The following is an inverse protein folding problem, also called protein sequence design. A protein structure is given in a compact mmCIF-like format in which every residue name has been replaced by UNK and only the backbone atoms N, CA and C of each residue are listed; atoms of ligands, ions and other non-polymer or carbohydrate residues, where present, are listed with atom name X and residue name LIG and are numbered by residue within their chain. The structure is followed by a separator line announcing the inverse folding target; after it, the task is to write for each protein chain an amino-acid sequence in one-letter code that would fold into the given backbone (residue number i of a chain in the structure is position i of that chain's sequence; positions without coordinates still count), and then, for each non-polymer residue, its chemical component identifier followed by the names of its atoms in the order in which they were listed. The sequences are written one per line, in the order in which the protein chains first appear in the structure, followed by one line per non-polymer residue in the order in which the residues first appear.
data_IF_494653918176
#
_entry.id   IF_494653918176
#
_cell.length_a   1.000
_cell.length_b   1.000
_cell.length_c   1.000
_cell.angle_alpha   90.00
_cell.angle_beta   90.00
_cell.angle_gamma   90.00
#
_symmetry.space_group_name_H-M   'P 1'
#
loop_
_entity.id
_entity.type
_entity.pdbx_description
1 polymer ?
#
# COMPACT_ATOMS: atom_id res chain seq x y z
N UNK A 1 -6.10 12.99 -40.54
CA UNK A 1 -5.51 14.16 -39.76
C UNK A 1 -5.90 14.06 -38.66
N UNK A 2 -5.68 14.30 -38.02
CA UNK A 2 -5.94 14.17 -36.02
C UNK A 2 -6.93 15.10 -36.05
N UNK A 3 -8.12 15.09 -36.16
CA UNK A 3 -9.29 15.36 -35.56
C UNK A 3 -9.59 15.37 -33.71
N UNK A 4 -8.12 15.48 -33.51
CA UNK A 4 -8.04 15.03 -31.81
C UNK A 4 -7.67 16.35 -31.32
N UNK A 5 -9.06 16.83 -30.21
CA UNK A 5 -9.30 17.78 -29.28
C UNK A 5 -7.62 17.89 -28.71
N UNK A 6 -7.24 19.19 -29.01
CA UNK A 6 -5.48 19.52 -28.36
C UNK A 6 -5.87 19.01 -26.62
N UNK A 7 -4.98 18.06 -27.35
CA UNK A 7 -4.49 17.31 -25.22
C UNK A 7 -4.68 18.49 -24.57
N UNK A 8 -3.81 19.56 -25.18
CA UNK A 8 -4.12 20.68 -24.35
C UNK A 8 -5.14 21.18 -23.60
N UNK A 9 -5.94 21.54 -25.02
CA UNK A 9 -7.26 22.03 -24.56
C UNK A 9 -8.03 21.37 -23.94
N UNK A 10 -7.88 19.74 -23.82
CA UNK A 10 -8.64 19.03 -23.16
C UNK A 10 -8.36 19.16 -21.63
N UNK A 11 -7.13 18.59 -21.18
CA UNK A 11 -6.70 18.65 -20.12
C UNK A 11 -6.50 20.22 -18.92
N UNK A 12 -6.84 21.62 -20.37
CA UNK A 12 -7.22 23.03 -19.62
C UNK A 12 -8.49 22.91 -19.18
N UNK A 13 -9.34 22.48 -19.97
CA UNK A 13 -10.79 22.11 -19.63
C UNK A 13 -11.31 21.48 -18.78
N UNK A 14 -10.67 20.23 -18.49
CA UNK A 14 -10.75 19.51 -17.71
C UNK A 14 -10.20 19.48 -16.37
N UNK A 15 -9.16 20.47 -16.10
CA UNK A 15 -8.61 20.45 -14.59
C UNK A 15 -9.63 21.76 -13.79
N UNK A 16 -9.35 21.46 -13.26
CA UNK A 16 -10.28 22.03 -11.89
C UNK A 16 -9.59 23.49 -11.74
N UNK A 17 -10.26 24.35 -11.34
CA UNK A 17 -9.43 26.04 -10.57
C UNK A 17 -8.67 25.73 -9.80
N UNK A 18 -8.49 25.05 -8.87
CA UNK A 18 -7.29 24.70 -8.07
C UNK A 18 -6.08 24.07 -8.85
N UNK A 19 -6.03 23.87 -9.96
CA UNK A 19 -4.80 23.26 -10.28
C UNK A 19 -4.35 23.90 -11.66
N UNK A 20 -3.19 24.90 -11.27
CA UNK A 20 -2.26 25.18 -12.23
C UNK A 20 -1.50 24.04 -13.16
N UNK A 21 -1.92 24.63 -14.35
CA UNK A 21 -1.72 23.88 -16.17
C UNK A 21 -0.67 24.56 -16.83
N UNK A 22 0.11 23.48 -17.12
CA UNK A 22 1.69 23.91 -18.21
C UNK A 22 1.69 23.32 -19.22
N UNK A 23 1.59 24.04 -20.58
CA UNK A 23 1.62 23.75 -21.80
C UNK A 23 2.81 23.73 -22.31
N UNK A 24 4.06 22.41 -22.23
CA UNK A 24 5.61 23.11 -22.74
C UNK A 24 5.86 22.13 -24.05
N UNK A 25 6.42 22.80 -24.60
CA UNK A 25 6.55 22.57 -26.31
C UNK A 25 7.92 22.77 -26.83
N UNK A 26 8.58 21.78 -27.39
CA UNK A 26 10.26 22.02 -27.96
C UNK A 26 10.32 23.62 -28.84
N UNK A 27 11.02 24.60 -28.30
CA UNK A 27 11.12 25.88 -29.19
C UNK A 27 10.14 27.04 -29.31
N UNK A 28 9.10 26.34 -28.23
CA UNK A 28 7.73 27.34 -28.09
C UNK A 28 7.47 28.26 -26.32
N UNK A 29 7.64 29.08 -26.34
CA UNK A 29 7.12 29.59 -25.00
C UNK A 29 6.19 28.75 -24.19
N UNK A 30 6.72 28.53 -23.30
CA UNK A 30 5.11 27.74 -21.98
C UNK A 30 4.19 28.52 -21.96
N UNK A 31 2.87 27.70 -22.55
CA UNK A 31 1.78 28.76 -21.87
C UNK A 31 1.29 28.04 -20.63
N UNK A 32 1.01 28.74 -19.61
CA UNK A 32 0.37 28.24 -18.28
C UNK A 32 -0.79 29.56 -17.79
N UNK A 33 -1.28 28.25 -17.44
CA UNK A 33 -2.81 28.65 -16.54
C UNK A 33 -2.28 28.37 -15.07
N UNK A 34 -2.59 29.61 -14.42
CA UNK A 34 -2.35 29.65 -13.02
C UNK A 34 -3.40 29.12 -12.17
N UNK A 35 -3.68 28.53 -11.15
CA UNK A 35 -4.60 28.33 -10.40
C UNK A 35 -5.08 29.47 -9.59
N UNK A 36 -6.48 29.80 -9.31
CA UNK A 36 -7.25 31.21 -8.81
C UNK A 36 -8.03 30.44 -7.57
N UNK A 37 -7.90 29.18 -7.07
CA UNK A 37 -8.73 28.20 -5.76
C UNK A 37 -7.70 27.59 -4.91
N UNK A 38 -7.39 27.77 -3.49
CA UNK A 38 -7.01 26.65 -2.86
C UNK A 38 -7.13 25.49 -3.09
N UNK A 39 -6.80 24.65 -2.79
CA UNK A 39 -7.39 23.04 -3.22
C UNK A 39 -8.55 22.67 -2.38
N UNK A 40 -9.21 21.62 -2.51
CA UNK A 40 -10.24 21.29 -1.16
C UNK A 40 -9.47 20.23 -0.35
N UNK A 41 -10.10 20.33 1.07
CA UNK A 41 -9.26 19.80 1.76
C UNK A 41 -9.08 18.03 1.46
N UNK A 42 -8.37 17.60 2.37
CA UNK A 42 -8.26 16.00 1.50
C UNK A 42 -9.19 15.20 2.64
N UNK A 43 -10.35 14.42 1.92
CA UNK A 43 -11.07 13.65 3.03
C UNK A 43 -9.88 12.89 4.33
N UNK A 44 -10.14 13.15 5.37
CA UNK A 44 -9.97 12.10 6.16
C UNK A 44 -10.44 11.01 5.95
N UNK A 45 -9.45 9.57 5.65
CA UNK A 45 -9.81 8.37 5.09
C UNK A 45 -9.94 8.19 6.98
N UNK A 46 -11.32 7.12 7.23
CA UNK A 46 -12.28 7.34 8.43
C UNK A 46 -11.26 5.80 8.33
N UNK A 47 -10.24 5.73 9.95
CA UNK A 47 -9.97 4.38 10.02
C UNK A 47 -11.12 3.46 10.25
N UNK A 48 -10.93 1.96 9.62
CA UNK A 48 -11.78 1.39 9.48
C UNK A 48 -12.91 1.18 10.88
N UNK A 49 -14.04 1.62 10.89
CA UNK A 49 -14.55 1.43 12.11
C UNK A 49 -14.50 -0.12 12.67
N UNK A 50 -13.90 -0.31 13.63
CA UNK A 50 -14.18 -1.83 14.22
C UNK A 50 -15.66 -2.35 14.35
N UNK A 51 -16.07 -3.12 13.35
CA UNK A 51 -17.10 -3.66 13.65
C UNK A 51 -17.51 -4.29 14.73
N UNK A 52 -18.20 -4.04 15.53
CA UNK A 52 -18.80 -5.33 16.71
C UNK A 52 -18.31 -6.64 16.23
N UNK A 53 -17.44 -6.94 16.67
CA UNK A 53 -17.41 -8.50 16.23
C UNK A 53 -17.78 -8.94 17.41
N UNK A 54 -18.97 -10.02 16.98
CA UNK A 54 -19.42 -11.07 18.08
C UNK A 54 -17.99 -11.67 18.94
N UNK A 55 -17.99 -11.78 20.18
CA UNK A 55 -16.97 -12.35 21.10
C UNK A 55 -16.23 -13.77 20.22
N UNK A 56 -15.46 -13.38 19.38
CA UNK A 56 -15.07 -14.72 19.12
C UNK A 56 -15.16 -15.69 20.01
N UNK A 57 -15.48 -17.30 20.32
CA UNK A 57 -14.99 -18.24 20.93
C UNK A 57 -13.76 -18.02 21.29
N UNK A 58 -13.27 -17.95 22.80
CA UNK A 58 -11.50 -17.64 22.90
C UNK A 58 -10.82 -19.35 22.65
N UNK A 59 -9.64 -18.94 21.58
CA UNK A 59 -8.80 -20.43 21.59
C UNK A 59 -8.64 -21.58 23.01
N UNK A 60 -9.25 -22.65 22.27
CA UNK A 60 -9.22 -23.29 23.07
C UNK A 60 -8.00 -23.81 23.27
N UNK A 61 -8.10 -23.70 24.93
CA UNK A 61 -6.22 -24.37 25.24
C UNK A 61 -5.88 -25.24 25.23
N UNK A 62 -4.90 -25.92 24.85
CA UNK A 62 -4.72 -27.02 23.93
C UNK A 62 -4.77 -28.30 25.29
N UNK A 63 -4.85 -29.21 25.15
CA UNK A 63 -4.97 -30.20 26.16
C UNK A 63 -4.03 -30.50 26.75
N UNK A 64 -3.44 -30.33 28.17
CA UNK A 64 -2.50 -30.84 28.85
C UNK A 64 -2.51 -31.69 29.05
N UNK A 65 -1.84 -32.97 28.59
CA UNK A 65 -1.49 -34.09 28.02
C UNK A 65 0.17 -34.07 28.44
N UNK A 66 0.60 -34.57 29.70
CA UNK A 66 1.05 -35.37 30.50
C UNK A 66 2.67 -35.86 30.16
N UNK A 67 3.46 -36.26 31.07
CA UNK A 67 4.71 -36.55 30.91
C UNK A 67 5.61 -37.35 30.23
N UNK A 68 6.76 -36.99 29.37
CA UNK A 68 7.46 -37.87 28.70
C UNK A 68 8.24 -38.82 29.85
N UNK A 69 8.21 -39.29 30.16
CA UNK A 69 8.89 -40.34 30.82
C UNK A 69 9.93 -41.74 29.61
N UNK A 70 11.04 -41.63 29.47
CA UNK A 70 11.45 -42.42 28.91
C UNK A 70 11.36 -43.77 28.09
N UNK A 71 12.41 -43.91 27.08
CA UNK A 71 12.84 -45.05 26.60
C UNK A 71 14.17 -44.31 25.99
N UNK A 72 15.48 -45.09 26.36
CA UNK A 72 16.93 -44.96 25.68
C UNK A 72 16.96 -46.03 24.47
N UNK A 73 17.56 -45.82 23.87
CA UNK A 73 18.51 -46.89 22.72
C UNK A 73 19.31 -45.81 22.06
N UNK A 74 20.65 -45.55 21.97
CA UNK A 74 21.98 -46.38 21.89
C UNK A 74 22.35 -46.58 20.14
N UNK A 75 23.27 -45.51 19.41
CA UNK A 75 24.45 -46.12 19.59
C UNK A 75 24.72 -45.02 18.43
N UNK A 76 26.12 -44.23 19.18
CA UNK A 76 27.59 -44.27 18.84
C UNK A 76 28.13 -43.93 18.19
N UNK A 77 29.05 -42.96 18.10
CA UNK A 77 30.58 -42.93 16.98
C UNK A 77 29.95 -42.18 15.69
N UNK A 78 31.40 -41.51 15.43
CA UNK A 78 32.53 -41.15 15.31
C UNK A 78 32.47 -39.52 14.97
N UNK A 79 33.92 -39.55 15.81
CA UNK A 79 34.95 -38.62 16.14
C UNK A 79 35.73 -38.32 15.21
N UNK A 80 36.57 -36.90 15.15
CA UNK A 80 37.74 -36.44 14.72
C UNK A 80 38.42 -36.14 12.74
N UNK A 81 39.18 -35.44 13.07
CA UNK A 81 40.02 -34.95 12.11
C UNK A 81 39.76 -33.20 11.39
N UNK A 82 40.73 -32.84 12.38
CA UNK A 82 42.28 -32.46 12.73
C UNK A 82 43.25 -33.03 11.23
N UNK A 83 43.74 -31.24 11.02
CA UNK A 83 45.33 -31.12 10.32
C UNK A 83 45.19 -29.82 10.38
#
# INVERSE_FOLDING_TARGET
KFRQLDVPSSVSRGAPEFCTVYVIAKGKTPHVRPSTRPAPPVPQKQAPVARPQPPLPAPLKPPIGSPHQSHETSDQVTTNGMM
#
